data_IF_297494840703
#
_entry.id   IF_297494840703
#
_cell.length_a   1.000
_cell.length_b   1.000
_cell.length_c   1.000
_cell.angle_alpha   90.00
_cell.angle_beta   90.00
_cell.angle_gamma   90.00
#
_symmetry.space_group_name_H-M   'P 1'
#
loop_
_entity.id
_entity.type
_entity.pdbx_description
1 polymer ?
#
# COMPACT_ATOMS: atom_id res chain seq x y z
N UNK A 1 -2.95 2.18 16.70
CA UNK A 1 -1.97 2.97 16.44
C UNK A 1 -1.90 3.97 15.46
N UNK A 2 -0.92 4.98 15.87
CA UNK A 2 -0.95 6.36 15.27
C UNK A 2 -0.30 6.19 13.77
N UNK A 3 -0.83 7.21 13.18
CA UNK A 3 0.06 7.59 11.87
C UNK A 3 0.81 9.00 11.70
N UNK A 4 1.48 8.82 13.08
CA UNK A 4 2.21 10.62 13.48
C UNK A 4 3.53 9.99 13.09
N UNK A 5 4.01 10.91 12.33
CA UNK A 5 5.79 10.97 12.72
C UNK A 5 6.30 11.91 13.62
N UNK A 6 6.19 10.78 14.94
CA UNK A 6 6.72 11.20 16.34
C UNK A 6 5.53 10.37 17.52
N UNK A 7 5.66 10.42 18.70
CA UNK A 7 5.44 9.47 19.83
C UNK A 7 4.80 8.10 19.07
N UNK A 8 4.05 7.03 19.67
CA UNK A 8 3.08 6.01 19.02
C UNK A 8 2.52 5.81 18.20
N UNK A 9 3.37 6.35 16.70
CA UNK A 9 3.25 6.22 15.33
C UNK A 9 3.87 4.91 14.54
N UNK A 10 4.19 4.53 15.37
CA UNK A 10 4.69 3.11 14.59
C UNK A 10 4.08 2.08 13.84
N UNK A 11 4.73 1.22 13.20
CA UNK A 11 4.08 0.55 12.71
C UNK A 11 3.58 -0.82 13.51
N UNK A 12 2.81 -1.77 13.20
CA UNK A 12 2.14 -3.01 14.34
C UNK A 12 3.45 -3.38 14.86
N UNK A 13 4.30 -3.89 14.45
CA UNK A 13 5.43 -4.79 14.95
C UNK A 13 6.45 -4.08 15.57
N UNK A 14 5.92 -2.68 15.76
CA UNK A 14 6.92 -1.88 17.00
C UNK A 14 6.13 -2.07 18.47
N UNK A 15 4.74 -2.21 17.99
CA UNK A 15 4.50 -2.81 19.41
C UNK A 15 4.48 -4.50 19.96
N UNK A 16 5.01 -5.07 19.16
CA UNK A 16 5.48 -6.66 19.47
C UNK A 16 6.07 -6.31 20.80
N UNK A 17 6.06 -6.85 21.97
CA UNK A 17 7.18 -7.30 23.55
C UNK A 17 7.27 -8.25 23.37
N UNK A 18 6.76 -9.39 22.68
CA UNK A 18 7.21 -10.67 22.98
C UNK A 18 6.63 -11.42 22.02
N UNK A 19 8.05 -12.53 21.73
CA UNK A 19 7.39 -13.72 19.96
C UNK A 19 7.46 -14.69 20.61
N UNK A 20 7.08 -16.05 20.76
CA UNK A 20 7.10 -17.30 20.18
C UNK A 20 7.36 -17.85 18.89
N UNK A 21 8.51 -18.35 18.52
CA UNK A 21 8.65 -19.02 17.03
C UNK A 21 9.25 -20.58 17.23
N UNK A 22 8.56 -20.83 16.10
CA UNK A 22 8.89 -22.34 16.03
C UNK A 22 10.12 -22.46 14.96
N UNK A 23 11.29 -22.80 14.97
CA UNK A 23 12.35 -23.04 14.16
C UNK A 23 12.94 -24.58 14.17
N UNK A 24 13.21 -25.08 12.64
CA UNK A 24 13.83 -26.43 12.51
C UNK A 24 14.40 -26.88 13.53
N UNK A 25 14.92 -28.22 13.96
CA UNK A 25 16.01 -28.56 14.63
C UNK A 25 16.47 -29.89 13.87
N UNK A 26 17.57 -30.33 14.53
CA UNK A 26 18.20 -31.58 14.20
C UNK A 26 16.80 -32.62 14.91
N UNK A 27 16.79 -33.94 14.20
CA UNK A 27 16.56 -35.03 14.99
C UNK A 27 16.79 -35.53 16.37
N UNK A 28 17.88 -35.00 16.91
CA UNK A 28 18.21 -35.34 18.24
C UNK A 28 17.75 -34.01 18.95
N UNK A 29 17.25 -33.11 18.54
CA UNK A 29 16.70 -31.99 19.24
C UNK A 29 15.01 -31.99 19.33
N UNK A 30 14.36 -33.11 18.92
CA UNK A 30 13.13 -33.02 18.41
C UNK A 30 12.58 -32.83 17.03
N UNK A 31 13.36 -32.53 16.42
CA UNK A 31 13.00 -32.11 14.69
C UNK A 31 12.49 -29.93 14.85
N UNK A 32 12.10 -29.70 16.20
CA UNK A 32 11.68 -28.47 15.83
C UNK A 32 12.02 -28.33 17.34
N UNK A 33 12.09 -27.07 17.51
CA UNK A 33 12.72 -25.87 18.60
C UNK A 33 11.75 -24.90 18.79
N UNK A 34 11.23 -24.57 19.89
CA UNK A 34 10.58 -23.60 20.42
C UNK A 34 11.54 -22.27 21.35
N UNK A 35 11.42 -20.64 20.49
CA UNK A 35 12.26 -20.19 20.88
C UNK A 35 11.17 -18.87 21.66
N UNK A 36 11.51 -18.62 22.61
CA UNK A 36 10.41 -17.47 23.11
C UNK A 36 11.30 -15.91 23.51
N UNK A 37 11.06 -14.41 22.28
CA UNK A 37 11.86 -14.04 22.44
C UNK A 37 11.44 -12.85 22.78
N UNK A 38 12.10 -11.70 23.44
CA UNK A 38 11.67 -10.24 24.10
C UNK A 38 12.59 -9.20 23.61
N UNK A 39 12.52 -8.22 24.33
CA UNK A 39 13.32 -6.66 24.17
C UNK A 39 14.70 -7.19 24.51
N UNK A 40 15.37 -8.24 25.55
CA UNK A 40 16.25 -8.63 26.41
C UNK A 40 16.84 -9.57 25.11
N UNK A 41 16.39 -10.26 24.00
CA UNK A 41 16.97 -10.92 23.39
C UNK A 41 17.84 -10.41 22.02
N UNK A 42 18.94 -10.74 21.33
CA UNK A 42 19.69 -9.88 20.58
C UNK A 42 18.67 -10.28 19.04
N UNK A 43 17.98 -11.61 18.80
CA UNK A 43 17.59 -11.64 17.67
C UNK A 43 15.94 -10.78 17.86
N UNK A 44 15.79 -10.32 18.84
CA UNK A 44 14.31 -9.58 18.56
C UNK A 44 13.61 -9.00 17.79
N UNK A 45 14.13 -8.23 17.32
CA UNK A 45 14.50 -6.90 15.97
C UNK A 45 14.72 -7.55 14.90
N UNK A 46 14.81 -9.12 14.81
CA UNK A 46 14.72 -9.53 13.64
C UNK A 46 13.32 -10.27 13.22
N UNK A 47 12.91 -10.79 14.59
CA UNK A 47 11.47 -11.30 14.23
C UNK A 47 9.84 -10.77 14.20
N UNK A 48 10.46 -9.49 14.28
CA UNK A 48 9.38 -8.32 14.31
C UNK A 48 8.78 -8.28 13.00
N UNK A 49 9.74 -8.12 11.84
CA UNK A 49 9.25 -8.53 10.62
C UNK A 49 10.37 -9.94 10.09
N UNK A 50 9.37 -10.47 10.20
CA UNK A 50 10.30 -11.64 9.79
C UNK A 50 9.87 -12.99 8.56
N UNK A 51 9.02 -12.02 7.59
CA UNK A 51 8.63 -12.77 5.95
C UNK A 51 8.58 -14.00 6.34
N UNK A 52 8.18 -15.22 7.71
CA UNK A 52 8.06 -16.21 7.53
C UNK A 52 9.27 -16.95 6.98
N UNK A 53 10.28 -16.49 6.74
CA UNK A 53 11.51 -16.90 6.80
C UNK A 53 12.52 -17.53 7.80
N UNK A 54 12.12 -16.72 8.77
CA UNK A 54 13.09 -17.24 10.15
C UNK A 54 11.83 -18.33 11.16
N UNK A 55 11.13 -18.62 10.69
CA UNK A 55 10.51 -19.78 11.63
C UNK A 55 8.40 -19.60 11.39
N UNK A 56 7.40 -20.55 11.96
CA UNK A 56 6.57 -19.93 12.05
C UNK A 56 6.52 -19.65 13.86
N UNK A 57 5.93 -17.89 13.42
CA UNK A 57 5.33 -17.55 14.50
C UNK A 57 4.21 -18.03 15.05
N UNK A 58 3.84 -18.84 16.57
CA UNK A 58 3.05 -19.42 17.11
C UNK A 58 2.41 -18.49 17.91
N UNK A 59 3.00 -17.50 18.55
CA UNK A 59 2.53 -16.52 19.62
C UNK A 59 3.58 -15.45 19.37
N UNK A 60 2.07 -14.16 19.84
CA UNK A 60 2.85 -13.02 19.51
C UNK A 60 1.75 -11.55 21.25
N UNK A 61 3.03 -11.42 21.46
CA UNK A 61 2.44 -10.66 22.65
C UNK A 61 2.21 -8.69 22.52
N UNK A 62 1.71 -8.06 22.16
CA UNK A 62 1.75 -6.76 21.61
C UNK A 62 1.29 -5.59 23.16
N UNK A 63 2.04 -4.92 23.30
CA UNK A 63 1.61 -3.35 24.03
C UNK A 63 0.57 -3.11 23.26
N UNK A 64 -0.53 -2.87 24.54
CA UNK A 64 -1.57 -2.11 24.26
C UNK A 64 -1.62 -0.61 25.11
N UNK A 65 -2.52 -0.02 24.48
CA UNK A 65 -2.66 1.44 24.78
C UNK A 65 -4.46 1.33 25.63
N UNK A 66 -4.73 2.11 26.57
CA UNK A 66 -5.55 2.59 27.09
C UNK A 66 -6.95 3.12 25.79
N UNK A 67 -7.83 2.57 26.03
CA UNK A 67 -8.90 3.04 24.73
C UNK A 67 -9.32 4.90 25.13
N UNK A 68 -9.65 4.75 24.11
CA UNK A 68 -9.63 6.30 23.79
C UNK A 68 -10.80 6.64 22.66
N UNK A 69 -11.22 7.73 22.16
CA UNK A 69 -12.17 8.25 21.27
C UNK A 69 -11.52 8.59 20.07
N UNK A 70 -11.91 9.15 18.88
CA UNK A 70 -11.49 10.05 18.15
C UNK A 70 -12.53 10.67 17.40
N UNK A 71 -12.00 11.88 17.11
CA UNK A 71 -12.77 12.91 16.75
C UNK A 71 -12.18 13.12 15.08
N UNK A 72 -13.29 12.86 14.16
CA UNK A 72 -12.43 12.60 12.36
C UNK A 72 -13.32 13.52 12.05
N UNK A 73 -12.47 14.45 10.55
CA UNK A 73 -13.39 15.35 9.81
C UNK A 73 -12.18 15.29 8.66
N UNK A 74 -13.24 14.92 7.22
CA UNK A 74 -12.22 15.34 6.25
C UNK A 74 -12.26 16.76 5.54
N UNK A 75 -11.24 16.75 4.60
CA UNK A 75 -11.28 18.59 4.29
C UNK A 75 -10.83 18.49 3.22
N UNK A 76 -11.15 18.79 2.37
CA UNK A 76 -11.01 19.03 0.57
C UNK A 76 -9.88 20.45 0.57
N UNK A 77 -9.08 20.32 -0.41
CA UNK A 77 -8.40 21.37 -0.39
C UNK A 77 -7.49 21.22 -2.45
N UNK A 78 -7.00 22.63 -2.45
CA UNK A 78 -5.98 21.92 -3.92
C UNK A 78 -4.75 21.26 -3.30
N UNK A 79 -4.00 21.33 -3.87
CA UNK A 79 -2.67 20.45 -4.37
C UNK A 79 -1.83 21.30 -4.09
N UNK A 80 -2.03 22.23 -4.40
CA UNK A 80 -0.90 23.78 -4.31
C UNK A 80 -0.54 23.71 -2.90
N UNK A 81 1.10 23.68 -3.06
CA UNK A 81 2.13 23.08 -2.12
C UNK A 81 1.77 21.92 -1.34
N UNK A 82 1.60 21.00 -2.05
CA UNK A 82 1.19 19.56 -1.43
C UNK A 82 2.29 19.44 -0.22
N UNK A 83 3.15 19.60 -1.12
CA UNK A 83 4.85 18.52 -0.81
C UNK A 83 5.39 19.17 0.75
N UNK A 84 4.89 20.65 0.78
CA UNK A 84 5.38 21.33 2.32
C UNK A 84 4.08 21.02 3.42
N UNK A 85 2.97 20.81 2.84
CA UNK A 85 1.72 20.75 3.43
C UNK A 85 2.01 19.12 4.54
N UNK A 86 2.15 18.20 3.21
CA UNK A 86 1.95 16.62 4.08
C UNK A 86 3.20 16.30 4.38
N UNK A 87 4.20 17.41 5.11
CA UNK A 87 5.20 17.16 6.25
C UNK A 87 4.45 17.54 7.03
N UNK A 88 4.45 18.51 7.27
CA UNK A 88 3.82 19.26 8.70
C UNK A 88 2.46 18.37 9.06
N UNK A 89 1.62 18.06 8.17
CA UNK A 89 0.26 17.47 8.58
C UNK A 89 0.61 15.95 9.54
N UNK A 90 1.49 15.45 8.43
CA UNK A 90 2.15 14.04 9.66
C UNK A 90 2.41 14.23 11.13
N UNK A 91 3.00 15.72 11.23
CA UNK A 91 3.56 16.19 12.70
C UNK A 91 2.53 16.31 13.46
N UNK A 92 1.37 17.24 12.68
CA UNK A 92 0.06 17.40 13.51
C UNK A 92 -0.53 16.80 13.82
N UNK A 93 -0.97 15.67 13.02
CA UNK A 93 -2.33 14.83 13.12
C UNK A 93 -2.09 13.14 13.45
N UNK A 94 -2.48 13.06 14.60
CA UNK A 94 -1.92 11.33 14.95
C UNK A 94 -2.37 10.72 14.20
N UNK A 95 -3.63 10.53 13.51
CA UNK A 95 -3.74 9.14 12.76
C UNK A 95 -4.49 10.18 11.33
N UNK A 96 -3.85 11.02 10.79
CA UNK A 96 -4.30 11.82 9.66
C UNK A 96 -3.26 10.88 8.83
N UNK A 97 -4.36 10.94 7.49
CA UNK A 97 -4.18 10.59 6.13
C UNK A 97 -4.29 11.16 5.14
N UNK A 98 -3.82 11.25 4.11
CA UNK A 98 -4.35 12.60 3.16
C UNK A 98 -4.73 11.44 1.44
N UNK A 99 -5.30 11.78 1.12
CA UNK A 99 -5.63 11.36 -0.23
C UNK A 99 -5.20 11.80 -1.47
N UNK A 100 -4.59 12.21 -2.23
CA UNK A 100 -4.28 13.04 -3.40
C UNK A 100 -5.10 12.27 -4.64
N UNK A 101 -5.16 13.50 -4.94
CA UNK A 101 -6.02 13.31 -6.10
C UNK A 101 -5.11 14.88 -7.76
N UNK A 102 -4.52 13.53 -8.08
CA UNK A 102 -3.27 14.59 -8.64
C UNK A 102 -3.99 15.14 -9.83
N UNK A 103 -4.56 14.00 -10.78
CA UNK A 103 -5.30 14.62 -12.37
C UNK A 103 -6.18 15.61 -11.88
N UNK A 104 -7.20 15.69 -11.19
CA UNK A 104 -7.99 16.73 -10.42
C UNK A 104 -7.02 18.03 -9.64
N UNK A 105 -6.08 17.47 -9.52
CA UNK A 105 -5.27 18.95 -8.69
C UNK A 105 -5.96 19.50 -7.34
N UNK A 106 -6.56 17.85 -6.41
CA UNK A 106 -7.26 18.09 -5.23
C UNK A 106 -6.42 17.25 -4.27
N UNK A 107 -6.30 17.70 -3.40
CA UNK A 107 -6.46 16.43 -2.13
C UNK A 107 -7.33 16.65 -0.88
N UNK A 108 -7.43 15.84 -0.32
CA UNK A 108 -8.55 15.00 0.78
C UNK A 108 -7.72 14.97 2.60
N UNK A 109 -7.83 16.06 3.09
CA UNK A 109 -7.15 15.13 4.67
C UNK A 109 -7.49 14.91 5.63
N UNK A 110 -7.68 13.86 5.95
CA UNK A 110 -8.56 13.10 6.91
C UNK A 110 -7.58 13.79 8.31
N UNK A 111 -8.29 15.03 8.93
CA UNK A 111 -8.06 15.30 10.32
C UNK A 111 -8.50 14.66 10.95
N UNK A 112 -7.58 14.05 12.00
CA UNK A 112 -8.19 13.02 12.99
C UNK A 112 -7.20 12.92 13.99
N UNK A 113 -7.91 13.24 15.45
CA UNK A 113 -7.31 13.28 16.43
C UNK A 113 -8.17 12.71 17.79
N UNK A 114 -7.36 12.65 19.07
CA UNK A 114 -7.53 11.71 20.15
C UNK A 114 -8.50 12.70 20.93
N UNK A 115 -9.77 11.48 21.21
CA UNK A 115 -10.84 12.53 22.91
C UNK A 115 -10.77 11.68 23.48
N UNK A 116 -11.01 12.50 24.61
CA UNK A 116 -11.39 11.59 25.67
C UNK A 116 -12.61 10.11 25.85
N UNK A 117 -12.48 9.29 26.02
CA UNK A 117 -13.95 8.32 26.12
C UNK A 117 -14.93 8.85 26.76
N UNK A 118 -15.19 10.17 27.46
CA UNK A 118 -16.38 10.52 27.73
C UNK A 118 -16.92 11.66 26.55
N UNK A 119 -16.04 11.93 25.46
CA UNK A 119 -16.66 12.55 24.62
C UNK A 119 -17.83 11.52 24.12
N UNK A 120 -19.45 12.47 23.53
CA UNK A 120 -20.32 12.15 22.78
C UNK A 120 -20.17 11.81 21.57
N UNK A 121 -20.85 10.47 21.12
CA UNK A 121 -20.61 10.13 19.48
C UNK A 121 -20.62 8.36 19.86
N UNK A 122 -21.01 8.50 19.00
CA UNK A 122 -20.74 6.68 18.24
C UNK A 122 -20.68 6.65 17.14
N UNK A 123 -19.60 7.09 16.56
CA UNK A 123 -19.14 7.08 15.33
C UNK A 123 -18.09 5.64 14.66
N UNK A 124 -18.55 5.86 13.46
CA UNK A 124 -18.53 3.79 12.96
C UNK A 124 -17.75 4.44 11.52
N UNK A 125 -16.24 3.76 11.27
CA UNK A 125 -15.76 4.02 9.95
C UNK A 125 -16.53 2.79 9.38
N UNK A 126 -17.40 2.76 8.16
CA UNK A 126 -17.65 1.56 7.59
C UNK A 126 -16.92 2.30 6.29
N UNK A 127 -16.18 1.71 5.71
CA UNK A 127 -15.49 2.51 4.49
C UNK A 127 -15.99 1.90 3.00
N UNK A 128 -16.62 2.51 2.50
CA UNK A 128 -17.50 2.16 0.90
C UNK A 128 -17.11 1.17 0.28
N UNK A 129 -15.44 1.09 -0.13
CA UNK A 129 -14.33 -0.16 -0.40
C UNK A 129 -14.55 -1.03 -0.24
N UNK A 130 -14.80 -0.90 1.36
CA UNK A 130 -14.92 -2.73 2.14
C UNK A 130 -16.24 -3.06 2.63
N UNK A 131 -17.14 -2.49 1.92
CA UNK A 131 -19.04 -2.88 2.07
C UNK A 131 -19.19 -3.94 1.38
N UNK A 132 -19.61 -5.29 1.79
CA UNK A 132 -20.66 -5.99 0.52
C UNK A 132 -21.35 -5.02 -0.19
N UNK A 133 -21.11 -5.26 -1.35
CA UNK A 133 -22.04 -4.47 -2.75
C UNK A 133 -22.83 -5.22 -3.38
N UNK A 134 -23.68 -4.90 -4.10
CA UNK A 134 -24.54 -6.33 -5.18
C UNK A 134 -23.54 -6.56 -5.95
N UNK A 135 -23.50 -7.80 -6.09
CA UNK A 135 -22.29 -8.93 -7.06
C UNK A 135 -22.69 -7.84 -8.98
N UNK A 136 -23.84 -7.79 -8.60
CA UNK A 136 -24.35 -6.48 -10.54
C UNK A 136 -23.72 -5.44 -10.44
N UNK A 137 -23.83 -4.70 -9.68
CA UNK A 137 -23.70 -3.07 -9.56
C UNK A 137 -21.45 -3.67 -9.30
N UNK A 138 -21.04 -4.09 -8.60
CA UNK A 138 -19.91 -4.66 -8.26
C UNK A 138 -19.42 -4.96 -10.44
N UNK A 139 -19.96 -5.88 -10.55
CA UNK A 139 -19.73 -6.65 -11.93
C UNK A 139 -19.79 -5.14 -13.48
N UNK A 140 -20.97 -4.93 -13.02
CA UNK A 140 -21.37 -3.13 -13.99
C UNK A 140 -20.24 -2.29 -13.45
N UNK A 141 -19.39 -1.90 -12.73
CA UNK A 141 -18.28 -1.01 -12.46
C UNK A 141 -17.16 -1.83 -13.02
N UNK A 142 -16.67 -3.04 -12.78
CA UNK A 142 -15.57 -3.51 -13.37
C UNK A 142 -15.76 -3.45 -15.03
N UNK A 143 -16.64 -3.43 -15.63
CA UNK A 143 -17.01 -3.53 -17.32
C UNK A 143 -16.72 -2.17 -17.26
N UNK A 144 -17.40 -1.35 -16.51
CA UNK A 144 -17.32 0.26 -17.32
C UNK A 144 -15.57 0.25 -17.60
N UNK A 145 -14.73 0.08 -16.45
CA UNK A 145 -13.01 0.23 -15.97
C UNK A 145 -12.33 -0.18 -17.26
N UNK A 146 -13.07 -1.88 -17.70
CA UNK A 146 -12.36 -2.29 -18.65
C UNK A 146 -12.55 -2.04 -20.07
N UNK A 147 -13.99 -1.53 -19.74
CA UNK A 147 -14.34 -1.14 -21.49
C UNK A 147 -13.53 0.80 -21.60
N UNK A 148 -12.93 1.44 -20.45
CA UNK A 148 -12.44 2.90 -20.62
C UNK A 148 -10.80 2.44 -20.51
N UNK A 149 -10.58 1.24 -20.25
CA UNK A 149 -9.31 0.93 -20.63
C UNK A 149 -9.06 0.65 -21.68
N UNK A 150 -9.95 -0.30 -22.83
CA UNK A 150 -10.10 -0.99 -24.12
C UNK A 150 -9.93 -0.13 -24.96
N UNK A 151 -10.66 1.02 -24.96
CA UNK A 151 -11.09 2.20 -25.83
C UNK A 151 -10.14 3.29 -25.83
N UNK A 152 -8.87 3.42 -24.67
CA UNK A 152 -8.46 4.09 -24.30
C UNK A 152 -8.72 5.74 -23.71
N UNK A 153 -9.55 5.75 -23.53
CA UNK A 153 -10.44 6.89 -22.57
C UNK A 153 -10.55 7.27 -21.05
N UNK A 154 -9.22 8.08 -21.45
CA UNK A 154 -8.64 8.52 -20.67
C UNK A 154 -9.54 9.66 -19.96
N UNK A 155 -10.37 10.57 -20.93
CA UNK A 155 -11.15 11.24 -20.12
C UNK A 155 -12.14 10.82 -19.65
N UNK A 156 -12.71 9.94 -20.21
CA UNK A 156 -13.97 9.21 -19.73
C UNK A 156 -13.63 8.49 -18.05
N UNK A 157 -11.76 8.38 -18.20
CA UNK A 157 -11.83 8.04 -16.60
C UNK A 157 -11.78 9.28 -15.52
N UNK A 158 -11.27 10.07 -16.34
CA UNK A 158 -11.55 11.43 -15.01
C UNK A 158 -13.01 12.01 -14.81
N UNK A 159 -13.74 11.81 -15.61
CA UNK A 159 -14.98 11.93 -15.17
C UNK A 159 -15.53 10.96 -14.77
N UNK A 160 -14.99 9.52 -14.46
CA UNK A 160 -15.59 8.68 -13.57
C UNK A 160 -15.10 8.79 -12.03
N UNK A 161 -13.86 8.89 -12.19
CA UNK A 161 -12.87 9.09 -10.87
C UNK A 161 -13.82 10.56 -10.02
N UNK A 162 -13.82 11.70 -10.94
CA UNK A 162 -14.54 12.98 -10.33
C UNK A 162 -16.17 12.29 -9.60
N UNK A 163 -17.13 12.26 -9.93
CA UNK A 163 -17.90 11.31 -10.36
C UNK A 163 -17.99 10.73 -8.51
N UNK A 164 -17.03 9.49 -8.53
CA UNK A 164 -16.67 8.83 -7.30
C UNK A 164 -16.51 9.28 -6.72
N UNK A 165 -15.45 10.28 -6.74
CA UNK A 165 -14.66 11.44 -5.21
C UNK A 165 -16.03 12.23 -4.57
N UNK A 166 -16.86 12.74 -5.45
CA UNK A 166 -17.74 13.18 -4.99
C UNK A 166 -19.16 13.19 -4.58
N UNK A 167 -19.40 11.43 -5.23
CA UNK A 167 -20.18 10.63 -4.80
C UNK A 167 -20.21 9.93 -2.98
N UNK A 168 -18.67 9.79 -2.72
CA UNK A 168 -17.86 9.38 -1.78
C UNK A 168 -18.13 9.96 -0.58
N UNK A 169 -17.55 11.65 -1.31
CA UNK A 169 -17.87 12.98 -0.09
C UNK A 169 -18.64 13.20 0.25
N UNK A 170 -19.87 13.22 -0.21
CA UNK A 170 -21.31 13.50 0.20
C UNK A 170 -21.58 12.35 0.92
N UNK A 171 -20.62 11.01 0.81
CA UNK A 171 -21.08 10.13 1.58
C UNK A 171 -20.35 9.78 2.65
N UNK A 172 -19.65 10.92 3.15
CA UNK A 172 -19.11 10.79 4.94
C UNK A 172 -17.51 10.06 4.68
N UNK A 173 -17.42 9.59 3.12
CA UNK A 173 -16.25 8.36 2.87
C UNK A 173 -16.92 7.04 3.62
N UNK A 174 -18.08 7.13 3.88
CA UNK A 174 -18.36 5.60 4.89
C UNK A 174 -18.44 5.90 6.25
N UNK A 175 -18.07 7.28 6.42
CA UNK A 175 -18.31 7.32 8.24
C UNK A 175 -19.64 7.21 8.55
N UNK A 176 -20.16 6.86 9.92
CA UNK A 176 -21.28 7.22 10.12
C UNK A 176 -21.37 7.92 12.37
N UNK A 177 -22.35 9.17 12.03
CA UNK A 177 -22.16 9.34 13.66
C UNK A 177 -22.62 8.71 14.51
N UNK A 178 -23.64 7.80 14.28
CA UNK A 178 -24.91 7.04 15.03
C UNK A 178 -24.42 5.84 15.15
N UNK A 179 -23.59 5.06 14.00
CA UNK A 179 -23.12 4.17 13.68
C UNK A 179 -24.21 3.42 12.55
N UNK A 180 -24.91 4.23 12.08
CA UNK A 180 -26.07 3.99 10.77
C UNK A 180 -26.00 5.37 10.32
N UNK A 181 -25.94 6.16 10.48
CA UNK A 181 -26.26 7.58 9.21
C UNK A 181 -25.13 8.09 9.01
N UNK A 182 -24.42 8.93 8.13
CA UNK A 182 -23.42 10.10 8.42
C UNK A 182 -24.61 11.13 8.22
N UNK A 183 -24.12 12.25 9.31
CA UNK A 183 -25.12 13.10 9.28
C UNK A 183 -24.34 14.98 9.40
N UNK A 184 -22.89 14.82 9.24
CA UNK A 184 -21.54 15.69 8.73
C UNK A 184 -20.64 15.09 10.35
N UNK A 185 -19.63 16.71 9.69
CA UNK A 185 -18.02 16.27 11.02
C UNK A 185 -18.70 17.77 11.85
N UNK A 186 -17.32 17.00 12.91
CA UNK A 186 -17.03 15.57 13.09
C UNK A 186 -17.58 14.37 13.34
N UNK A 187 -17.10 13.42 13.14
CA UNK A 187 -17.66 11.97 13.98
C UNK A 187 -16.63 11.45 14.59
N UNK A 188 -17.20 11.30 15.98
CA UNK A 188 -16.93 10.99 17.05
C UNK A 188 -17.14 9.21 17.45
N UNK A 189 -16.09 8.31 17.61
CA UNK A 189 -16.14 7.58 17.90
C UNK A 189 -15.01 6.87 18.96
N UNK A 190 -15.27 5.41 19.15
CA UNK A 190 -14.05 4.39 19.88
C UNK A 190 -12.94 4.14 19.04
N UNK A 191 -11.82 4.43 19.11
CA UNK A 191 -10.65 4.12 18.05
C UNK A 191 -10.76 2.42 17.28
N UNK A 192 -11.23 1.61 17.97
CA UNK A 192 -11.34 0.53 17.63
C UNK A 192 -12.42 0.58 16.04
N UNK A 193 -13.39 0.95 16.80
CA UNK A 193 -14.69 1.30 15.34
C UNK A 193 -14.38 2.52 14.16
N UNK A 194 -13.56 3.14 14.58
CA UNK A 194 -13.19 4.31 13.56
C UNK A 194 -11.99 3.98 12.86
N UNK A 195 -11.05 3.09 13.34
CA UNK A 195 -9.60 2.54 13.02
C UNK A 195 -10.10 0.92 12.25
N UNK A 196 -10.89 0.16 12.33
CA UNK A 196 -11.13 -0.20 11.54
C UNK A 196 -12.19 -0.49 10.36
N UNK A 197 -12.39 -0.57 9.57
CA UNK A 197 -13.23 -0.44 8.04
C UNK A 197 -13.37 -0.81 7.28
N UNK A 198 -14.99 -0.76 7.37
CA UNK A 198 -16.27 -1.92 6.53
C UNK A 198 -16.78 -3.10 7.01
N UNK A 199 -17.50 -3.33 6.83
CA UNK A 199 -18.18 -4.64 7.05
C UNK A 199 -18.82 -6.10 5.86
N UNK A 200 -17.37 -5.93 5.21
CA UNK A 200 -17.62 -7.15 4.13
C UNK A 200 -17.11 -8.56 5.07
N UNK A 201 -16.64 -9.02 6.35
CA UNK A 201 -16.74 -10.04 6.88
C UNK A 201 -17.89 -10.27 7.54
N UNK A 202 -18.29 -9.51 7.79
CA UNK A 202 -19.95 -9.57 8.47
C UNK A 202 -21.13 -9.47 6.81
N UNK A 203 -20.73 -9.79 6.05
CA UNK A 203 -21.89 -9.77 5.45
C UNK A 203 -23.01 -10.80 5.22
N UNK A 204 -24.17 -11.20 5.24
CA UNK A 204 -24.79 -12.37 4.92
C UNK A 204 -24.11 -13.73 3.69
N UNK A 205 -24.61 -14.31 4.03
CA UNK A 205 -24.46 -15.78 3.40
C UNK A 205 -25.95 -15.70 2.21
N UNK A 206 -25.81 -15.05 1.44
CA UNK A 206 -27.19 -14.49 0.49
C UNK A 206 -27.11 -14.91 -0.79
N UNK A 207 -26.06 -16.30 -1.49
CA UNK A 207 -25.78 -16.87 -2.12
C UNK A 207 -25.64 -15.59 -3.50
N UNK A 208 -24.35 -15.17 -2.85
CA UNK A 208 -23.71 -14.00 -3.80
C UNK A 208 -24.73 -12.72 -4.42
N UNK A 209 -25.89 -12.37 -3.43
CA UNK A 209 -26.71 -11.29 -4.66
C UNK A 209 -25.94 -10.35 -3.51
N UNK A 210 -25.06 -9.86 -2.97
CA UNK A 210 -24.15 -9.38 -2.20
C UNK A 210 -22.81 -9.72 -2.39
N UNK A 211 -21.26 -8.96 -2.26
CA UNK A 211 -20.09 -9.88 -2.20
C UNK A 211 -19.34 -8.88 -2.13
N UNK A 212 -18.07 -9.40 -1.17
CA UNK A 212 -17.27 -8.52 -1.11
C UNK A 212 -16.51 -7.89 -2.63
N UNK A 213 -16.50 -6.57 -2.87
CA UNK A 213 -15.88 -6.49 -4.51
C UNK A 213 -14.78 -7.08 -4.90
N UNK A 214 -13.74 -7.91 -3.99
CA UNK A 214 -12.57 -8.75 -4.09
C UNK A 214 -13.12 -9.91 -4.29
N UNK A 215 -14.48 -10.19 -3.76
CA UNK A 215 -15.06 -11.58 -3.89
C UNK A 215 -14.39 -12.86 -5.37
N UNK A 216 -13.71 -13.62 -5.55
CA UNK A 216 -13.26 -14.20 -6.79
C UNK A 216 -14.52 -14.88 -7.95
N UNK A 217 -15.66 -15.49 -6.54
CA UNK A 217 -16.90 -15.88 -7.35
C UNK A 217 -17.40 -15.04 -8.19
N UNK A 218 -17.04 -14.26 -8.13
CA UNK A 218 -17.65 -12.61 -9.21
C UNK A 218 -16.50 -11.68 -9.86
N UNK A 219 -17.36 -10.99 -11.27
CA UNK A 219 -16.56 -10.46 -11.95
C UNK A 219 -16.21 -8.90 -11.34
N UNK A 220 -15.52 -8.75 -10.35
CA UNK A 220 -15.30 -7.56 -9.35
C UNK A 220 -14.23 -6.75 -10.14
N UNK A 221 -13.45 -6.10 -8.95
CA UNK A 221 -12.91 -5.23 -8.57
C UNK A 221 -11.31 -6.55 -8.66
N UNK A 222 -10.37 -5.73 -9.87
CA UNK A 222 -9.02 -6.10 -9.66
C UNK A 222 -7.84 -5.57 -10.47
N UNK A 223 -6.79 -5.50 -9.29
CA UNK A 223 -5.95 -4.60 -9.15
C UNK A 223 -4.77 -4.78 -8.98
N UNK A 224 -3.59 -4.25 -9.03
CA UNK A 224 -2.56 -3.77 -8.45
C UNK A 224 -2.21 -2.42 -7.30
N UNK A 225 -1.68 -3.07 -6.46
CA UNK A 225 -1.44 -1.84 -5.25
C UNK A 225 -0.15 -1.83 -5.40
N UNK A 226 0.65 -0.51 -5.75
CA UNK A 226 2.35 -0.26 -5.47
C UNK A 226 2.02 0.37 -4.47
N UNK A 227 3.18 -0.01 -3.36
CA UNK A 227 3.14 0.72 -2.10
C UNK A 227 4.61 0.81 -1.36
N UNK A 228 5.12 2.04 -1.40
CA UNK A 228 6.56 2.58 -0.87
C UNK A 228 6.44 3.67 -0.07
N UNK A 229 7.49 3.87 0.69
CA UNK A 229 7.63 4.36 1.82
C UNK A 229 9.11 5.53 1.65
N UNK A 230 8.72 6.86 1.58
CA UNK A 230 9.96 7.44 1.46
C UNK A 230 9.86 8.28 2.57
N UNK A 231 11.30 8.45 3.48
CA UNK A 231 11.64 9.39 4.33
C UNK A 231 11.14 11.00 3.82
N UNK A 232 10.56 10.93 5.03
CA UNK A 232 9.89 12.78 5.30
C UNK A 232 10.94 14.03 4.59
N UNK A 233 12.01 13.83 4.35
CA UNK A 233 13.23 14.94 4.09
C UNK A 233 12.87 14.72 2.46
N UNK A 234 12.66 13.57 2.08
CA UNK A 234 12.58 13.73 0.49
C UNK A 234 11.06 13.65 -0.20
N UNK A 235 9.85 13.67 0.84
CA UNK A 235 9.03 13.46 0.26
C UNK A 235 7.87 14.68 -0.77
N UNK A 236 8.88 15.72 -0.14
CA UNK A 236 8.44 17.39 -0.75
C UNK A 236 8.78 16.95 -2.43
N UNK A 237 10.33 16.62 -3.04
CA UNK A 237 10.78 16.84 -3.83
C UNK A 237 9.91 15.53 -4.93
N UNK A 238 9.85 14.14 -4.39
CA UNK A 238 8.92 13.29 -4.95
C UNK A 238 7.83 14.13 -5.27
N UNK A 239 6.69 14.64 -4.77
CA UNK A 239 5.69 15.07 -5.01
C UNK A 239 5.82 16.18 -6.25
N UNK A 240 6.72 17.03 -6.10
CA UNK A 240 6.87 17.92 -6.73
C UNK A 240 7.36 17.21 -8.18
N UNK A 241 8.07 15.95 -8.00
CA UNK A 241 8.39 15.50 -9.38
C UNK A 241 6.72 14.84 -10.51
N UNK A 242 6.88 14.02 -9.17
CA UNK A 242 4.87 13.36 -9.48
C UNK A 242 4.43 15.18 -10.36
N UNK A 243 4.27 15.74 -9.58
CA UNK A 243 3.75 16.94 -9.84
C UNK A 243 3.97 17.70 -11.93
N UNK A 244 5.16 17.39 -11.82
CA UNK A 244 5.86 17.78 -13.23
C UNK A 244 5.72 16.49 -13.69
N UNK A 245 4.98 15.49 -13.85
CA UNK A 245 4.69 14.61 -14.59
C UNK A 245 3.60 14.42 -14.61
N UNK A 246 2.52 15.13 -14.21
CA UNK A 246 1.54 15.37 -14.07
C UNK A 246 0.65 16.76 -14.80
N UNK A 247 1.98 17.84 -14.91
CA UNK A 247 1.57 18.92 -15.59
C UNK A 247 1.55 18.21 -17.05
N UNK A 248 2.72 17.46 -17.23
CA UNK A 248 3.06 16.73 -18.74
C UNK A 248 1.54 16.54 -19.52
N UNK A 249 0.75 15.74 -18.71
CA UNK A 249 -0.61 15.48 -19.72
C UNK A 249 -1.40 14.87 -18.19
N UNK A 250 -2.42 15.71 -17.00
CA UNK A 250 -3.12 15.55 -15.67
C UNK A 250 -4.08 14.34 -15.92
N UNK A 251 -4.51 13.95 -17.37
CA UNK A 251 -5.71 12.96 -17.63
C UNK A 251 -5.11 11.45 -17.29
N UNK A 252 -3.47 11.27 -17.79
CA UNK A 252 -3.17 10.06 -17.22
C UNK A 252 -3.17 9.70 -15.61
N UNK A 253 -3.37 10.41 -15.00
CA UNK A 253 -3.32 10.08 -13.79
C UNK A 253 -4.81 9.87 -12.67
N UNK A 254 -5.71 10.16 -13.61
CA UNK A 254 -7.15 9.80 -13.38
C UNK A 254 -7.78 9.01 -12.86
N UNK A 255 -6.90 7.48 -13.91
CA UNK A 255 -7.10 6.06 -13.02
C UNK A 255 -6.92 5.51 -11.52
N UNK A 256 -5.81 6.41 -11.04
CA UNK A 256 -5.70 6.50 -9.54
C UNK A 256 -6.38 7.04 -8.72
N UNK A 257 -7.05 7.51 -9.07
CA UNK A 257 -8.27 8.24 -8.55
C UNK A 257 -9.69 7.67 -8.48
N UNK A 258 -9.70 6.51 -9.34
CA UNK A 258 -10.92 5.44 -8.83
C UNK A 258 -11.31 4.85 -7.73
N UNK A 259 -9.46 4.52 -7.85
CA UNK A 259 -8.85 4.20 -6.39
C UNK A 259 -8.80 4.87 -4.90
N UNK A 260 -9.74 6.07 -4.90
CA UNK A 260 -9.90 7.37 -3.64
C UNK A 260 -8.41 7.89 -3.64
N UNK A 261 -7.46 7.68 -5.36
CA UNK A 261 -6.50 8.59 -5.25
C UNK A 261 -4.69 8.11 -4.39
N UNK A 262 -3.98 8.48 -4.64
CA UNK A 262 -2.68 8.30 -3.80
C UNK A 262 -3.12 8.15 -2.37
N UNK A 263 -3.12 7.24 -1.74
CA UNK A 263 -3.34 7.21 -0.46
C UNK A 263 -1.81 7.54 0.34
N UNK A 264 -1.80 8.88 1.06
CA UNK A 264 -0.61 9.12 1.84
C UNK A 264 -0.72 8.88 3.57
N UNK A 265 0.04 7.86 4.01
CA UNK A 265 -0.09 7.62 5.11
C UNK A 265 1.25 7.52 5.83
N UNK A 266 1.58 8.47 7.27
CA UNK A 266 2.39 8.36 7.83
C UNK A 266 2.99 7.19 9.17
N UNK A 267 4.64 6.72 8.75
CA UNK A 267 4.88 5.94 9.86
C UNK A 267 5.90 6.39 9.95
N UNK A 268 6.49 6.25 11.47
CA UNK A 268 7.43 6.12 12.53
C UNK A 268 8.48 5.06 12.05
N UNK A 269 9.93 6.27 11.95
CA UNK A 269 10.99 4.97 12.04
C UNK A 269 10.65 3.53 12.65
N UNK A 270 11.47 2.34 13.13
CA UNK A 270 11.23 1.16 13.74
C UNK A 270 12.51 0.60 13.37
N UNK A 271 12.92 0.04 14.83
CA UNK A 271 13.75 -0.85 15.35
C UNK A 271 13.79 -1.81 15.03
N UNK A 272 12.73 -2.33 13.73
CA UNK A 272 12.92 -4.00 13.10
C UNK A 272 14.37 -4.05 12.35
N UNK A 273 14.66 -5.25 11.62
CA UNK A 273 15.92 -5.40 10.90
C UNK A 273 15.59 -4.86 9.51
N UNK A 274 13.81 -5.08 9.12
CA UNK A 274 13.47 -5.18 7.96
C UNK A 274 12.49 -3.76 8.17
N UNK A 275 12.05 -3.23 8.93
CA UNK A 275 11.62 -2.03 9.26
C UNK A 275 11.74 -0.75 8.49
N UNK A 276 11.47 0.29 8.56
CA UNK A 276 11.25 1.70 7.94
C UNK A 276 12.58 2.36 9.50
N UNK A 277 14.00 2.82 8.81
CA UNK A 277 14.85 3.32 9.73
C UNK A 277 14.39 4.85 9.70
N UNK A 278 13.89 5.16 9.25
CA UNK A 278 13.23 6.87 9.36
C UNK A 278 11.42 6.49 8.95
N UNK A 279 11.54 8.06 9.96
CA UNK A 279 10.04 8.68 9.59
C UNK A 279 9.58 8.97 8.38
N UNK A 280 8.46 8.23 7.90
CA UNK A 280 8.32 8.01 6.41
C UNK A 280 6.94 8.50 5.93
N UNK A 281 6.56 8.72 4.85
CA UNK A 281 5.08 8.77 4.19
C UNK A 281 4.90 7.61 3.29
N UNK A 282 4.24 6.59 3.81
CA UNK A 282 4.01 5.62 2.47
C UNK A 282 2.65 5.98 1.44
N UNK A 283 3.37 5.57 0.17
CA UNK A 283 2.29 6.17 -0.60
C UNK A 283 1.89 4.93 -1.72
N UNK A 284 0.23 4.84 -1.31
CA UNK A 284 -0.39 3.44 -1.99
C UNK A 284 -0.81 3.92 -3.19
N UNK A 285 -0.74 3.55 -3.92
CA UNK A 285 -0.88 3.87 -5.28
C UNK A 285 -1.86 2.39 -6.06
N UNK A 286 -3.26 2.67 -5.99
CA UNK A 286 -3.82 1.45 -6.45
C UNK A 286 -4.78 1.57 -7.90
N UNK A 287 -4.37 0.89 -9.16
CA UNK A 287 -5.42 0.96 -10.40
C UNK A 287 -5.44 -0.29 -10.81
N UNK A 288 -6.48 -0.22 -12.18
CA UNK A 288 -6.65 -1.35 -12.78
C UNK A 288 -5.45 -2.40 -12.97
N UNK A 289 -5.91 -3.54 -12.53
CA UNK A 289 -5.34 -4.96 -13.88
C UNK A 289 -6.07 -5.83 -14.68
N UNK A 290 -5.41 -5.83 -15.82
CA UNK A 290 -6.21 -7.02 -16.63
C UNK A 290 -5.79 -8.60 -16.25
N UNK A 291 -6.96 -9.31 -16.61
CA UNK A 291 -6.55 -10.58 -16.33
C UNK A 291 -5.80 -11.49 -17.09
N UNK A 292 -5.60 -10.74 -18.17
CA UNK A 292 -4.84 -11.06 -19.39
C UNK A 292 -3.25 -10.42 -18.84
N UNK A 293 -2.00 -10.96 -18.22
CA UNK A 293 -0.72 -10.38 -18.23
C UNK A 293 -0.43 -9.86 -19.19
N UNK A 294 -0.53 -10.26 -20.14
CA UNK A 294 0.55 -9.56 -21.62
C UNK A 294 -1.02 -8.25 -22.35
N UNK A 295 -1.56 -7.74 -21.67
CA UNK A 295 -2.49 -6.38 -21.88
C UNK A 295 -1.88 -5.50 -21.43
N UNK A 296 -1.84 -4.39 -22.22
CA UNK A 296 -1.10 -3.09 -21.77
C UNK A 296 -2.04 -2.55 -20.87
N UNK A 297 -2.01 -1.45 -20.29
CA UNK A 297 -2.69 -0.78 -19.41
C UNK A 297 -2.73 0.25 -20.27
N UNK A 298 -3.98 1.25 -19.69
CA UNK A 298 -3.59 2.61 -20.29
C UNK A 298 -2.90 3.30 -19.56
N UNK A 299 -2.05 4.52 -19.79
CA UNK A 299 -1.20 5.31 -19.51
C UNK A 299 -0.53 4.37 -18.31
N UNK A 300 0.35 3.49 -18.41
CA UNK A 300 0.95 2.63 -17.91
C UNK A 300 2.42 2.94 -17.74
N UNK A 301 3.00 3.79 -18.68
CA UNK A 301 4.14 4.74 -18.57
C UNK A 301 4.39 5.57 -17.28
N UNK A 302 2.98 6.06 -17.23
CA UNK A 302 3.40 7.09 -15.94
C UNK A 302 3.00 6.59 -14.95
N UNK A 303 2.31 5.01 -14.65
CA UNK A 303 2.44 4.77 -13.63
C UNK A 303 3.61 3.89 -13.34
N UNK A 304 4.43 3.49 -14.49
CA UNK A 304 5.49 2.74 -13.95
C UNK A 304 6.86 4.01 -13.62
N UNK A 305 6.59 4.65 -14.20
CA UNK A 305 7.68 6.03 -14.07
C UNK A 305 7.21 6.82 -12.33
N UNK A 306 6.05 6.74 -12.10
CA UNK A 306 6.12 6.85 -10.53
C UNK A 306 6.87 6.11 -9.56
N UNK A 307 6.29 4.43 -9.71
CA UNK A 307 6.89 3.71 -9.14
C UNK A 307 8.44 3.74 -8.90
N UNK A 308 9.15 3.84 -10.23
CA UNK A 308 10.53 3.62 -10.28
C UNK A 308 11.21 5.10 -9.74
N UNK A 309 10.31 6.05 -10.21
CA UNK A 309 11.11 7.20 -9.08
C UNK A 309 10.72 7.11 -7.74
N UNK A 310 9.56 6.78 -7.02
CA UNK A 310 9.50 6.57 -6.10
C UNK A 310 10.61 5.48 -5.09
N UNK A 311 10.48 4.45 -5.80
CA UNK A 311 11.96 3.19 -5.18
C UNK A 311 12.89 3.55 -5.37
N UNK A 312 13.52 4.16 -7.02
CA UNK A 312 14.99 4.10 -7.36
C UNK A 312 15.60 5.38 -7.09
N UNK A 313 14.94 6.33 -7.80
CA UNK A 313 14.94 8.05 -7.19
C UNK A 313 15.28 8.27 -6.07
N UNK A 314 14.21 8.21 -5.24
CA UNK A 314 13.81 8.32 -3.75
C UNK A 314 14.40 7.44 -2.80
N UNK A 315 15.07 6.43 -2.97
CA UNK A 315 15.56 5.16 -2.69
C UNK A 315 14.22 4.92 -1.45
N UNK A 316 12.78 4.75 -1.73
CA UNK A 316 11.79 4.65 -1.05
C UNK A 316 12.02 2.84 -0.92
N UNK A 317 11.78 2.67 0.85
CA UNK A 317 10.99 0.56 1.17
C UNK A 317 9.93 0.43 0.59
N UNK A 318 10.11 -0.58 -0.44
CA UNK A 318 8.71 -1.32 -0.82
C UNK A 318 7.83 -2.07 0.57
N UNK A 319 6.86 -1.77 0.44
CA UNK A 319 5.39 -2.39 1.15
C UNK A 319 6.02 -3.63 1.01
N UNK A 320 6.31 -5.27 2.07
CA UNK A 320 6.47 -6.21 2.08
C UNK A 320 5.31 -7.28 1.26
N UNK A 321 4.05 -6.50 1.74
CA UNK A 321 2.83 -7.19 1.38
C UNK A 321 2.16 -6.60 0.32
N UNK A 322 2.29 -6.15 -0.93
CA UNK A 322 1.64 -5.35 -2.07
C UNK A 322 2.44 -5.72 -3.31
N UNK A 323 3.43 -5.14 -3.43
CA UNK A 323 3.87 -5.00 -4.55
C UNK A 323 4.71 -5.85 -5.52
N UNK A 324 5.25 -5.82 -6.80
CA UNK A 324 5.59 -7.06 -7.68
C UNK A 324 6.69 -7.30 -7.86
N UNK A 325 7.65 -7.92 -8.13
CA UNK A 325 9.01 -8.18 -8.20
C UNK A 325 9.83 -7.31 -8.36
N UNK A 326 9.55 -5.99 -9.47
CA UNK A 326 10.33 -4.68 -9.15
C UNK A 326 11.04 -4.15 -8.50
N UNK A 327 9.50 -4.03 -7.24
CA UNK A 327 9.84 -3.10 -6.33
C UNK A 327 11.29 -3.63 -5.37
N UNK A 328 10.90 -5.08 -5.41
CA UNK A 328 12.23 -6.10 -4.78
C UNK A 328 13.47 -5.98 -5.13
N UNK A 329 13.84 -5.41 -6.35
CA UNK A 329 15.07 -5.33 -7.08
C UNK A 329 15.83 -4.40 -6.32
N UNK A 330 17.24 -4.99 -6.25
CA UNK A 330 17.98 -4.73 -5.47
C UNK A 330 17.52 -4.18 -3.56
N UNK A 331 16.07 -5.07 -3.36
CA UNK A 331 16.10 -4.29 -1.90
C UNK A 331 16.52 -4.84 -0.62
N UNK A 332 17.79 -5.81 -0.83
CA UNK A 332 19.03 -5.79 0.10
C UNK A 332 19.81 -4.43 0.45
N UNK A 333 20.13 -3.58 -0.33
CA UNK A 333 20.80 -2.06 -0.52
C UNK A 333 19.86 -1.17 0.49
N UNK A 334 18.89 -1.60 0.32
CA UNK A 334 17.81 -0.39 0.85
C UNK A 334 17.97 -0.21 2.66
N UNK A 335 18.26 -1.45 3.14
CA UNK A 335 17.98 -1.66 4.67
C UNK A 335 19.28 -2.15 5.56
N UNK A 336 19.53 -1.17 6.00
CA UNK A 336 20.97 -1.43 6.78
C UNK A 336 20.86 -2.45 7.57
N UNK A 337 19.94 -2.64 8.42
CA UNK A 337 20.23 -4.01 9.04
C UNK A 337 19.85 -5.49 8.51
N UNK A 338 19.85 -5.43 7.15
CA UNK A 338 19.57 -6.74 6.14
C UNK A 338 20.69 -8.06 6.57
N UNK A 339 21.81 -7.67 6.40
CA UNK A 339 23.16 -8.53 6.93
C UNK A 339 22.83 -9.37 7.92
N UNK A 340 22.33 -9.17 8.55
CA UNK A 340 21.90 -9.15 10.45
C UNK A 340 20.81 -10.22 10.40
N UNK A 341 19.89 -9.74 9.58
CA UNK A 341 18.91 -10.49 9.13
C UNK A 341 18.92 -11.92 8.25
N UNK A 342 19.69 -11.45 7.37
CA UNK A 342 20.01 -12.73 7.02
C UNK A 342 21.41 -13.98 8.18
N UNK A 343 22.07 -13.44 8.64
CA UNK A 343 22.36 -14.01 10.29
C UNK A 343 20.92 -14.51 11.11
N UNK A 344 20.07 -14.16 11.37
CA UNK A 344 19.46 -14.58 12.00
C UNK A 344 18.44 -16.08 10.97
N UNK A 345 18.39 -15.68 9.79
CA UNK A 345 17.33 -16.55 8.70
C UNK A 345 18.50 -17.99 8.81
N UNK A 346 20.16 -18.07 8.87
CA UNK A 346 20.73 -19.22 9.04
C UNK A 346 21.04 -19.76 10.16
N UNK A 347 20.78 -18.68 10.86
CA UNK A 347 20.55 -19.33 12.69
C UNK A 347 19.11 -19.82 13.23
N UNK A 348 18.50 -19.53 12.16
CA UNK A 348 16.89 -20.30 12.89
C UNK A 348 16.55 -21.29 11.81
N UNK A 349 17.12 -21.63 10.41
CA UNK A 349 16.67 -21.72 9.55
C UNK A 349 17.67 -22.50 8.69
N UNK A 350 19.19 -23.05 9.54
CA UNK A 350 20.00 -23.27 8.36
C UNK A 350 19.35 -23.98 6.94
N UNK A 351 18.79 -25.19 7.02
CA UNK A 351 18.66 -25.77 6.01
C UNK A 351 17.45 -25.03 4.99
N UNK A 352 17.15 -23.84 5.24
CA UNK A 352 16.14 -23.21 4.38
C UNK A 352 14.39 -24.36 4.34
N UNK A 353 13.85 -24.46 5.60
CA UNK A 353 13.11 -24.96 5.61
C UNK A 353 11.55 -24.21 5.17
N UNK A 354 11.94 -22.91 5.75
CA UNK A 354 11.08 -21.99 5.06
C UNK A 354 11.20 -20.82 4.34
N UNK A 355 12.20 -21.10 3.46
CA UNK A 355 12.38 -20.73 2.23
C UNK A 355 11.56 -21.10 1.13
N UNK A 356 11.72 -20.47 0.08
CA UNK A 356 10.97 -20.88 -1.61
C UNK A 356 11.66 -20.05 -2.24
N UNK A 357 11.45 -20.63 -3.47
CA UNK A 357 11.89 -19.65 -4.69
C UNK A 357 12.10 -17.95 -4.89
N UNK A 358 10.73 -18.05 -4.68
CA UNK A 358 10.16 -16.34 -3.97
C UNK A 358 11.14 -15.74 -3.39
N UNK A 359 10.97 -16.70 -2.14
CA UNK A 359 11.55 -15.32 -1.04
C UNK A 359 13.13 -15.44 -0.93
N UNK A 360 13.80 -16.12 -1.36
CA UNK A 360 14.95 -16.12 -1.59
C UNK A 360 15.51 -15.36 -2.46
N UNK A 361 14.72 -14.96 -4.21
CA UNK A 361 14.75 -14.23 -5.02
C UNK A 361 14.64 -12.96 -3.85
N UNK A 362 13.59 -12.29 -3.68
CA UNK A 362 13.03 -11.43 -2.80
C UNK A 362 14.27 -10.77 -1.54
N UNK A 363 15.01 -12.32 -0.90
CA UNK A 363 15.94 -11.55 -0.31
C UNK A 363 17.29 -11.81 -0.98
N UNK A 364 17.62 -11.86 -2.21
CA UNK A 364 18.94 -12.09 -2.37
C UNK A 364 19.86 -12.88 -2.37
N UNK A 365 18.76 -14.43 -2.04
CA UNK A 365 20.10 -15.42 -1.27
C UNK A 365 20.28 -16.33 -2.58
N UNK A 366 21.91 -16.67 -2.57
CA UNK A 366 22.30 -17.12 -3.30
C UNK A 366 23.09 -16.34 -4.69
N UNK A 367 22.49 -14.94 -4.70
CA UNK A 367 22.88 -14.33 -5.47
C UNK A 367 21.58 -14.26 -7.14
N UNK A 368 20.11 -14.82 -6.44
CA UNK A 368 19.30 -14.93 -7.09
C UNK A 368 18.40 -13.20 -6.80
N UNK A 369 18.08 -12.96 -7.76
CA UNK A 369 16.88 -11.73 -7.87
C UNK A 369 15.55 -11.98 -8.50
N UNK A 370 14.92 -11.15 -8.22
CA UNK A 370 13.32 -10.61 -8.40
C UNK A 370 13.03 -10.85 -9.99
N UNK A 371 13.62 -9.95 -10.27
CA UNK A 371 13.63 -9.57 -11.83
C UNK A 371 13.67 -10.94 -12.85
N UNK A 372 12.35 -11.13 -13.46
CA UNK A 372 12.23 -12.28 -14.63
C UNK A 372 11.78 -11.84 -16.10
N UNK A 373 13.12 -11.75 -16.51
CA UNK A 373 13.12 -11.02 -17.95
C UNK A 373 12.37 -12.00 -18.87
N UNK A 374 11.13 -11.94 -19.35
CA UNK A 374 10.98 -12.40 -20.77
C UNK A 374 9.57 -11.29 -21.88
N UNK A 375 9.55 -12.21 -22.77
CA UNK A 375 8.47 -11.23 -23.43
C UNK A 375 7.00 -10.87 -22.23
N UNK A 376 6.68 -9.68 -22.36
CA UNK A 376 6.03 -8.87 -21.38
C UNK A 376 5.96 -8.82 -19.74
N UNK A 377 7.50 -8.90 -19.74
CA UNK A 377 7.56 -9.05 -18.20
C UNK A 377 7.26 -7.61 -17.87
N UNK A 378 7.41 -6.47 -18.51
CA UNK A 378 7.22 -4.89 -17.88
C UNK A 378 5.73 -4.90 -17.33
N UNK A 379 4.94 -5.07 -17.90
CA UNK A 379 3.56 -5.04 -18.18
C UNK A 379 2.64 -5.10 -16.78
N UNK A 380 3.23 -6.28 -16.11
CA UNK A 380 3.03 -7.12 -14.94
C UNK A 380 4.12 -6.43 -14.11
N UNK A 381 5.40 -5.76 -14.00
CA UNK A 381 6.24 -5.53 -13.14
C UNK A 381 7.00 -6.40 -12.77
N UNK A 382 7.57 -7.64 -13.53
CA UNK A 382 8.52 -8.39 -13.20
C UNK A 382 9.98 -8.00 -14.20
N UNK A 383 10.05 -7.58 -14.62
CA UNK A 383 11.47 -6.73 -15.28
C UNK A 383 10.88 -4.98 -15.32
N UNK A 384 12.10 -4.35 -15.24
CA UNK A 384 12.29 -3.06 -15.82
C UNK A 384 12.58 -2.92 -16.92
N UNK A 385 11.96 -2.47 -18.05
CA UNK A 385 11.85 -2.97 -19.70
C UNK A 385 13.05 -2.69 -20.26
N UNK A 386 14.07 -3.27 -20.51
CA UNK A 386 15.25 -2.91 -21.66
C UNK A 386 14.82 -3.19 -23.06
N UNK A 387 14.25 -4.18 -23.65
CA UNK A 387 13.64 -4.05 -24.81
C UNK A 387 12.06 -3.81 -25.15
N UNK A 388 11.50 -3.55 -26.15
CA UNK A 388 10.65 -3.54 -27.61
C UNK A 388 9.60 -4.43 -26.54
N UNK A 389 10.35 -6.15 -26.71
CA UNK A 389 9.34 -6.82 -26.23
C UNK A 389 9.17 -7.34 -24.98
N UNK A 390 9.40 -6.44 -23.71
CA UNK A 390 9.02 -6.80 -22.93
C UNK A 390 7.99 -5.43 -22.61
N UNK A 391 7.50 -5.10 -23.41
CA UNK A 391 6.14 -4.16 -23.47
C UNK A 391 4.95 -4.28 -24.34
N UNK A 392 5.06 -5.61 -25.39
CA UNK A 392 3.90 -5.97 -26.17
C UNK A 392 4.11 -5.15 -27.33
N UNK A 393 4.98 -5.03 -28.12
CA UNK A 393 5.52 -4.00 -29.46
C UNK A 393 4.18 -4.65 -30.47
N UNK A 394 3.64 -5.78 -30.52
CA UNK A 394 2.34 -6.22 -31.27
C UNK A 394 0.88 -5.33 -31.13
N UNK A 395 0.96 -4.51 -30.18
CA UNK A 395 -0.20 -3.87 -29.46
C UNK A 395 0.55 -2.65 -29.47
N UNK A 396 1.56 -1.93 -30.12
CA UNK A 396 1.92 -0.44 -30.14
C UNK A 396 2.72 0.07 -28.85
N UNK A 397 3.14 -0.88 -28.03
CA UNK A 397 4.09 -0.09 -26.86
C UNK A 397 5.34 -0.67 -26.87
N UNK A 398 6.17 0.61 -26.49
CA UNK A 398 7.69 -0.01 -26.43
C UNK A 398 8.20 0.43 -25.25
N UNK A 399 9.47 -0.14 -25.34
CA UNK A 399 10.35 -0.09 -24.09
C UNK A 399 10.82 2.09 -24.39
N UNK A 400 10.78 3.13 -23.80
CA UNK A 400 11.30 4.18 -24.01
C UNK A 400 11.56 4.92 -22.48
N UNK A 401 12.30 5.91 -22.53
CA UNK A 401 12.92 6.75 -20.84
C UNK A 401 11.23 7.50 -20.50
N UNK A 402 11.50 7.35 -19.28
CA UNK A 402 10.55 8.30 -18.59
C UNK A 402 10.94 9.66 -18.94
N UNK A 403 9.30 10.61 -18.93
CA UNK A 403 9.28 11.87 -19.10
C UNK A 403 10.10 12.73 -17.94
N UNK A 404 10.08 12.85 -16.78
CA UNK A 404 10.60 13.68 -15.75
C UNK A 404 11.44 12.59 -15.43
N UNK A 405 11.88 11.32 -14.87
CA UNK A 405 12.85 10.81 -14.45
C UNK A 405 13.14 9.86 -15.62
N UNK A 406 14.27 9.99 -16.23
CA UNK A 406 14.77 10.05 -17.45
C UNK A 406 15.35 8.12 -17.62
N UNK A 407 16.33 8.30 -16.03
CA UNK A 407 16.41 7.31 -15.79
C UNK A 407 15.49 6.01 -16.09
N UNK A 408 14.52 5.81 -15.67
CA UNK A 408 13.35 5.44 -15.66
C UNK A 408 13.31 4.48 -17.03
N UNK A 409 12.50 3.26 -17.01
CA UNK A 409 12.20 2.85 -18.40
C UNK A 409 11.23 2.04 -18.31
N UNK A 410 10.06 2.65 -18.84
CA UNK A 410 8.57 2.42 -19.20
C UNK A 410 7.81 1.92 -20.34
N UNK A 411 6.14 1.49 -20.07
CA UNK A 411 6.14 0.58 -21.31
C UNK A 411 5.35 2.17 -21.86
N UNK A 412 5.40 2.36 -23.16
CA UNK A 412 4.83 3.66 -23.66
C UNK A 412 4.40 3.50 -25.10
N UNK A 413 3.18 4.00 -25.23
CA UNK A 413 2.57 4.07 -26.76
C UNK A 413 3.08 4.64 -27.48
N UNK A 414 3.34 4.53 -28.45
CA UNK A 414 3.84 5.15 -29.97
C UNK A 414 2.68 6.12 -30.37
#
# INVERSE_FOLDING_TARGET
>A
MGARCGGKGGAVHEFVVGVRIVTPASGEEGFARVLSLDARHPEFDAVKVSLGVLGVISQVTLKLEPMFKRSLTYVDSDDTGLGDKVVDFGRQYEFGDVSWFPGHKKAVYRVDFRVPTNASGNGLNDFIGFRSTTALALALSRLIDENLEATNNTIGKCITSKLMKDTTSIGGYGLKNNGILFTGYPVVGFQNRMQSSGSCLDSIEDSLITACPWDPRIKGAFFHQTTFSIALSKVKDFIIDVQKLRDINPKALCELELSNGILMRYVKGSTAFLGKEEDSVDFDITYYRSHDPMKPRLDEDVYEEIEQMGLFKYGGLPHWGKNRNLAFDGVAKKYAKFGEFLEVKEKFDPDGLFSSEWSDEVLGINGKRTSIVKPGCALEGLCICSEDTHCAPAKGYFCRPGKVFTDARVCSKS
#
